data_IF_734387349034
#
_entry.id   IF_734387349034
#
_cell.length_a   1.000
_cell.length_b   1.000
_cell.length_c   1.000
_cell.angle_alpha   90.00
_cell.angle_beta   90.00
_cell.angle_gamma   90.00
#
_symmetry.space_group_name_H-M   'P 1'
#
loop_
_entity.id
_entity.type
_entity.pdbx_description
1 polymer ?
#
# COMPACT_ATOMS: atom_id res chain seq x y z
N UNK A 1 -30.57 -22.83 22.98
CA UNK A 1 -30.16 -22.45 21.60
C UNK A 1 -29.70 -21.19 21.24
N UNK A 2 -28.31 -21.41 21.20
CA UNK A 2 -27.22 -20.55 21.07
C UNK A 2 -27.16 -20.11 19.18
N UNK A 3 -26.65 -18.88 19.35
CA UNK A 3 -26.38 -17.99 18.09
C UNK A 3 -25.25 -17.92 17.81
N UNK A 4 -25.33 -19.79 16.48
CA UNK A 4 -24.03 -19.31 15.85
C UNK A 4 -23.58 -18.83 13.99
N UNK A 5 -23.60 -17.70 14.42
CA UNK A 5 -23.35 -16.81 13.31
C UNK A 5 -21.65 -16.99 12.45
N UNK A 6 -21.47 -17.47 11.91
CA UNK A 6 -20.07 -17.08 11.58
C UNK A 6 -20.07 -15.76 10.71
N UNK A 7 -19.53 -15.29 11.47
CA UNK A 7 -18.90 -14.14 10.37
C UNK A 7 -18.02 -14.68 8.79
N UNK A 8 -17.85 -14.29 8.02
CA UNK A 8 -17.10 -15.06 6.76
C UNK A 8 -16.04 -14.35 6.65
N UNK A 9 -15.53 -13.36 7.45
CA UNK A 9 -14.41 -12.46 7.11
C UNK A 9 -12.84 -13.29 7.76
N UNK A 10 -12.46 -13.73 8.52
CA UNK A 10 -11.70 -14.43 8.99
C UNK A 10 -11.70 -16.01 9.58
N UNK A 11 -11.86 -17.10 8.39
CA UNK A 11 -11.08 -18.00 8.66
C UNK A 11 -9.81 -18.24 7.94
N UNK A 12 -8.48 -18.04 9.20
CA UNK A 12 -7.04 -17.82 9.49
C UNK A 12 -6.42 -18.73 9.02
N UNK A 13 -6.79 -19.85 8.21
CA UNK A 13 -6.63 -20.83 8.04
C UNK A 13 -4.83 -21.00 7.55
N UNK A 14 -4.49 -19.93 6.49
CA UNK A 14 -3.41 -19.50 5.79
C UNK A 14 -2.40 -18.30 6.27
N UNK A 15 -2.97 -17.74 7.58
CA UNK A 15 -1.58 -16.72 8.22
C UNK A 15 -0.53 -17.91 8.94
N UNK A 16 0.43 -17.15 8.64
CA UNK A 16 1.61 -17.73 9.31
C UNK A 16 1.75 -16.48 10.52
N UNK A 17 1.01 -17.86 11.48
CA UNK A 17 1.55 -17.01 13.23
C UNK A 17 2.78 -17.29 13.26
N UNK A 18 3.26 -16.57 14.52
CA UNK A 18 4.42 -16.79 14.94
C UNK A 18 4.63 -17.54 15.87
N UNK A 19 5.80 -18.11 16.79
CA UNK A 19 5.47 -18.95 17.69
C UNK A 19 4.86 -18.49 19.47
N UNK A 20 4.09 -16.96 19.22
CA UNK A 20 3.30 -16.76 20.21
C UNK A 20 1.85 -17.12 20.11
N UNK A 21 1.90 -17.24 18.44
CA UNK A 21 0.19 -16.99 17.90
C UNK A 21 -0.08 -15.42 17.47
N UNK A 22 0.91 -14.62 17.27
CA UNK A 22 1.00 -13.79 16.26
C UNK A 22 1.08 -13.58 15.04
N UNK A 23 -0.02 -12.56 14.15
CA UNK A 23 0.12 -12.44 13.16
C UNK A 23 0.99 -12.08 12.22
N UNK A 24 1.96 -12.85 11.96
CA UNK A 24 3.06 -12.07 11.12
C UNK A 24 2.02 -11.41 10.10
N UNK A 25 2.92 -10.02 9.42
CA UNK A 25 2.19 -9.03 8.14
C UNK A 25 3.06 -9.70 7.54
N UNK A 26 2.85 -10.36 6.34
CA UNK A 26 3.40 -11.12 4.49
C UNK A 26 4.18 -9.68 4.14
N UNK A 27 4.16 -8.39 4.78
CA UNK A 27 5.08 -7.80 4.63
C UNK A 27 5.81 -6.79 5.29
N UNK A 28 6.94 -6.42 4.89
CA UNK A 28 8.06 -6.05 5.53
C UNK A 28 8.48 -4.57 5.65
N UNK A 29 8.75 -3.65 6.11
CA UNK A 29 9.30 -2.49 6.21
C UNK A 29 10.56 -2.42 6.62
N UNK A 30 11.61 -3.53 5.82
CA UNK A 30 12.50 -3.68 6.58
C UNK A 30 13.98 -2.81 7.10
N UNK A 31 13.08 -1.95 6.39
CA UNK A 31 14.62 -0.74 6.67
C UNK A 31 14.30 0.72 6.89
N UNK A 32 13.83 1.12 7.85
CA UNK A 32 12.93 2.81 7.90
C UNK A 32 14.27 3.65 8.10
N UNK A 33 14.49 4.60 7.36
CA UNK A 33 15.45 5.21 8.15
C UNK A 33 15.37 6.77 7.80
N UNK A 34 15.33 7.80 9.05
CA UNK A 34 15.14 9.32 8.43
C UNK A 34 16.67 9.63 8.38
N UNK A 35 17.20 9.98 7.49
CA UNK A 35 18.80 11.10 7.25
C UNK A 35 18.32 12.85 6.73
N UNK A 36 19.15 13.17 8.13
CA UNK A 36 19.09 14.94 7.45
C UNK A 36 20.00 15.25 6.28
N UNK A 37 19.57 16.25 5.85
CA UNK A 37 19.44 17.01 4.76
C UNK A 37 20.60 16.56 3.72
N UNK A 38 20.26 15.93 2.92
CA UNK A 38 21.15 15.61 1.18
C UNK A 38 21.39 17.21 1.08
N UNK A 39 22.09 17.28 0.37
CA UNK A 39 22.98 18.14 -0.58
C UNK A 39 21.84 18.68 -1.42
N UNK A 40 21.45 20.12 -1.25
CA UNK A 40 20.51 21.24 -2.80
C UNK A 40 18.98 20.66 -2.21
N UNK A 41 19.15 20.47 -0.80
CA UNK A 41 17.40 20.61 -0.48
C UNK A 41 17.01 21.88 0.29
N UNK A 42 15.64 22.52 0.84
CA UNK A 42 15.28 23.37 1.30
C UNK A 42 16.03 23.35 2.96
N UNK A 43 16.30 24.58 4.04
CA UNK A 43 16.70 24.36 4.95
C UNK A 43 16.10 23.61 5.85
N UNK A 44 16.15 22.90 6.44
CA UNK A 44 15.36 21.87 7.70
C UNK A 44 14.82 21.00 6.76
N UNK A 45 14.81 20.69 5.39
CA UNK A 45 14.56 19.27 4.66
C UNK A 45 15.05 17.87 5.56
N UNK A 46 13.84 16.38 5.45
CA UNK A 46 14.48 15.58 5.87
C UNK A 46 13.99 14.64 5.11
N UNK A 47 14.54 13.75 5.00
CA UNK A 47 14.09 12.56 3.93
C UNK A 47 14.22 11.09 4.74
N UNK A 48 13.75 10.93 4.24
CA UNK A 48 13.10 9.32 4.77
C UNK A 48 13.23 8.59 4.10
N UNK A 49 14.11 7.54 4.10
CA UNK A 49 14.19 6.39 3.20
C UNK A 49 14.10 4.90 3.82
N UNK A 50 13.68 4.19 2.93
CA UNK A 50 13.69 2.65 3.45
C UNK A 50 13.47 2.01 1.84
N UNK A 51 12.87 0.74 2.90
CA UNK A 51 12.90 -0.57 1.90
C UNK A 51 11.73 -0.83 1.94
N UNK A 52 10.86 -0.97 0.73
CA UNK A 52 9.55 -1.96 0.81
C UNK A 52 9.89 -3.58 -0.23
N UNK A 53 9.35 -4.52 1.24
CA UNK A 53 9.59 -5.86 0.45
C UNK A 53 8.04 -6.56 0.85
N UNK A 54 7.36 -7.16 0.18
CA UNK A 54 5.86 -8.23 0.14
C UNK A 54 6.63 -9.33 0.16
N UNK A 55 6.56 -10.20 1.03
CA UNK A 55 7.12 -11.64 0.84
C UNK A 55 8.66 -11.99 0.70
N UNK A 56 9.68 -10.75 1.13
CA UNK A 56 10.78 -10.75 0.59
C UNK A 56 11.27 -10.21 -0.91
N UNK A 57 10.43 -10.19 -1.58
CA UNK A 57 10.27 -9.53 -2.97
C UNK A 57 10.43 -8.13 -2.97
N UNK A 58 11.18 -7.28 -3.56
CA UNK A 58 10.37 -5.73 -4.02
C UNK A 58 9.29 -5.78 -4.79
N UNK A 59 8.31 -5.29 -4.73
CA UNK A 59 7.00 -4.73 -4.48
C UNK A 59 6.81 -2.83 -4.70
N UNK A 60 5.83 -2.70 -6.02
CA UNK A 60 5.40 -1.56 -6.34
C UNK A 60 4.26 -0.94 -5.08
N UNK A 61 4.81 -0.35 -4.45
CA UNK A 61 3.60 0.13 -3.21
C UNK A 61 3.70 2.26 -3.22
N UNK A 62 2.82 2.17 -3.03
CA UNK A 62 2.07 3.44 -2.63
C UNK A 62 2.32 4.28 -1.52
N UNK A 63 3.74 5.32 -0.85
CA UNK A 63 4.38 5.29 0.41
C UNK A 63 3.45 6.97 0.67
N UNK A 64 3.09 6.91 1.69
CA UNK A 64 2.91 8.13 2.61
C UNK A 64 3.31 8.43 3.77
N UNK A 65 3.66 9.53 3.96
CA UNK A 65 4.38 10.49 5.21
C UNK A 65 3.31 11.08 5.62
N UNK A 66 3.09 10.48 6.67
CA UNK A 66 1.83 11.27 7.74
C UNK A 66 2.60 11.77 9.07
N UNK A 67 1.63 12.80 9.51
CA UNK A 67 2.42 13.94 10.74
C UNK A 67 1.98 12.64 11.84
N UNK A 68 2.68 12.73 13.10
CA UNK A 68 1.36 12.23 14.11
C UNK A 68 0.95 13.57 14.99
N UNK A 69 1.07 14.70 14.58
CA UNK A 69 0.80 15.32 15.37
C UNK A 69 -0.34 15.97 14.44
N UNK A 70 -2.06 16.96 14.86
CA UNK A 70 -2.75 17.15 14.09
C UNK A 70 -2.41 18.64 13.63
N UNK A 71 -2.31 18.75 12.73
CA UNK A 71 -1.86 20.22 11.58
C UNK A 71 -2.48 20.79 11.54
N UNK A 72 -2.97 22.31 11.84
CA UNK A 72 -3.82 22.72 10.99
C UNK A 72 -4.13 22.67 9.93
N UNK A 73 -5.44 22.93 9.73
CA UNK A 73 -5.65 22.30 7.77
C UNK A 73 -6.01 24.37 7.26
N UNK A 74 -5.12 24.35 6.13
CA UNK A 74 -4.91 25.91 5.56
C UNK A 74 -6.64 26.12 5.74
N UNK A 75 -7.03 27.54 6.20
CA UNK A 75 -7.91 28.47 6.35
C UNK A 75 -9.45 27.95 6.62
N UNK A 76 -8.87 27.07 7.96
CA UNK A 76 -10.39 26.68 8.74
C UNK A 76 -10.18 26.40 9.81
N UNK A 77 -8.95 26.63 9.77
CA UNK A 77 -9.43 26.53 11.68
C UNK A 77 -9.29 24.78 12.64
N UNK A 78 -9.09 24.06 11.71
CA UNK A 78 -9.54 22.21 12.26
C UNK A 78 -8.06 21.41 12.29
N UNK A 79 -8.18 20.79 13.03
CA UNK A 79 -6.64 20.41 13.06
C UNK A 79 -7.04 18.64 12.71
N UNK A 80 -5.87 18.71 11.44
CA UNK A 80 -6.23 16.64 10.72
C UNK A 80 -4.47 16.66 10.97
N UNK A 81 -4.44 15.23 10.89
CA UNK A 81 -3.24 14.61 10.72
C UNK A 81 -3.10 14.74 8.93
N UNK A 82 -1.75 15.09 8.76
CA UNK A 82 -1.88 15.73 7.53
C UNK A 82 -0.81 14.21 6.68
N UNK A 83 -1.37 14.49 5.25
CA UNK A 83 0.03 13.34 4.57
C UNK A 83 0.77 14.75 3.98
N UNK A 84 2.41 14.49 4.37
CA UNK A 84 3.19 15.60 4.33
C UNK A 84 4.16 15.48 2.81
N UNK A 85 3.96 14.34 2.37
CA UNK A 85 4.62 13.50 0.82
C UNK A 85 4.12 12.29 0.86
N UNK A 86 4.35 11.80 -0.55
CA UNK A 86 3.42 10.75 -0.98
C UNK A 86 4.86 10.36 -2.36
N UNK A 87 5.09 8.99 -2.30
CA UNK A 87 5.63 8.30 -2.94
C UNK A 87 5.48 7.21 -4.22
N UNK A 88 6.09 6.40 -5.01
CA UNK A 88 5.89 5.01 -4.72
C UNK A 88 6.76 4.02 -4.69
N UNK A 89 7.43 3.40 -4.43
CA UNK A 89 8.47 1.97 -3.79
C UNK A 89 8.68 1.76 -5.47
N UNK A 90 10.37 1.48 -5.74
CA UNK A 90 10.80 1.07 -6.94
C UNK A 90 10.22 -0.34 -7.33
N UNK A 91 9.75 -0.91 -8.23
CA UNK A 91 9.21 -2.37 -8.02
C UNK A 91 10.57 -3.55 -8.43
N UNK A 92 11.95 -2.65 -8.55
CA UNK A 92 13.06 -3.60 -9.10
C UNK A 92 13.64 -3.88 -7.61
N UNK A 93 13.65 -3.05 -6.73
CA UNK A 93 14.75 -2.90 -6.07
C UNK A 93 13.95 -2.57 -4.07
N UNK A 94 12.83 -2.17 -4.35
CA UNK A 94 11.90 -1.75 -3.17
C UNK A 94 12.03 -0.48 -2.75
N UNK A 95 13.12 -0.04 -3.04
CA UNK A 95 13.53 1.18 -2.54
C UNK A 95 12.55 3.38 -2.63
N UNK A 96 12.34 3.00 -1.54
CA UNK A 96 11.10 4.88 -1.70
C UNK A 96 12.29 5.81 -1.03
N UNK A 97 12.10 6.98 -1.15
CA UNK A 97 12.29 8.23 -0.83
C UNK A 97 11.47 9.65 -0.52
N UNK A 98 10.81 9.99 0.80
CA UNK A 98 9.96 10.53 1.02
C UNK A 98 10.56 12.08 1.51
N UNK A 99 9.67 12.75 2.01
CA UNK A 99 10.67 14.58 2.42
C UNK A 99 9.57 15.35 2.89
N UNK A 100 10.49 15.93 4.52
CA UNK A 100 9.39 16.45 5.05
C UNK A 100 10.39 17.77 5.60
N UNK A 101 9.69 19.04 6.21
CA UNK A 101 9.98 19.83 6.98
C UNK A 101 9.11 19.47 7.94
N UNK A 102 9.25 18.53 7.90
CA UNK A 102 8.06 18.59 9.66
C UNK A 102 9.14 18.19 11.03
N UNK A 103 9.01 18.79 12.15
CA UNK A 103 9.90 18.30 13.18
C UNK A 103 9.44 17.38 14.00
N UNK A 104 8.14 17.53 14.20
CA UNK A 104 7.98 16.51 15.53
C UNK A 104 7.89 14.28 14.11
N UNK A 105 7.68 13.61 15.04
CA UNK A 105 6.96 12.27 14.87
C UNK A 105 6.58 12.40 13.42
N UNK A 106 6.54 11.31 12.81
CA UNK A 106 6.06 10.95 11.31
C UNK A 106 5.64 9.17 11.62
N UNK A 107 4.95 8.99 10.68
CA UNK A 107 4.34 7.69 10.58
C UNK A 107 4.21 7.39 8.57
N UNK A 108 5.00 6.42 8.64
CA UNK A 108 5.32 6.22 7.29
C UNK A 108 4.46 4.88 7.06
N UNK A 109 2.79 4.94 5.75
CA UNK A 109 2.36 4.51 5.54
C UNK A 109 2.91 3.81 4.47
N UNK A 110 2.72 2.23 3.77
CA UNK A 110 2.60 1.32 2.64
C UNK A 110 1.12 1.41 2.45
N UNK A 111 0.65 1.80 1.03
CA UNK A 111 -0.17 1.20 0.72
C UNK A 111 -0.50 0.39 -0.43
N UNK A 112 -1.38 -0.62 -0.57
CA UNK A 112 -1.49 -1.28 -1.85
C UNK A 112 -2.22 -0.49 -2.92
N UNK A 113 -1.55 -0.74 -4.41
CA UNK A 113 -2.80 -0.38 -5.01
C UNK A 113 -3.71 -0.32 -5.10
N UNK A 114 -4.66 -0.06 -4.49
CA UNK A 114 -6.14 -0.43 -4.88
C UNK A 114 -7.09 -0.63 -6.00
N UNK A 115 -5.85 -0.03 -7.36
CA UNK A 115 -6.31 0.21 -8.76
C UNK A 115 -7.66 0.69 -8.99
N UNK A 116 -8.00 0.83 -9.89
CA UNK A 116 -9.23 1.26 -10.56
C UNK A 116 -10.63 1.07 -10.78
N UNK A 117 -11.92 1.05 -10.82
CA UNK A 117 -13.17 0.29 -10.80
C UNK A 117 -13.12 -0.25 -12.01
N UNK A 118 -13.16 -1.72 -12.04
CA UNK A 118 -13.49 -2.67 -13.42
C UNK A 118 -14.18 -1.37 -14.39
N UNK A 119 -13.95 -1.05 -15.53
CA UNK A 119 -15.26 -0.69 -16.34
C UNK A 119 -15.08 -1.47 -17.66
N UNK A 120 -16.08 -1.34 -18.63
CA UNK A 120 -16.07 -2.60 -19.84
C UNK A 120 -15.91 -1.50 -20.86
N UNK A 121 -15.27 -1.72 -21.83
CA UNK A 121 -14.81 -1.01 -23.34
C UNK A 121 -13.68 -0.19 -22.96
N UNK A 122 -12.65 0.21 -21.85
CA UNK A 122 -11.82 0.73 -21.45
C UNK A 122 -10.53 0.03 -21.56
N UNK A 123 -9.44 0.87 -22.53
CA UNK A 123 -8.48 0.08 -23.15
C UNK A 123 -7.50 -0.04 -21.36
N UNK A 124 -6.94 -1.41 -21.37
CA UNK A 124 -5.97 -1.43 -20.27
C UNK A 124 -4.84 -1.50 -20.75
N UNK A 125 -3.05 -0.94 -19.98
CA UNK A 125 -2.09 -0.94 -20.50
C UNK A 125 -1.19 -2.14 -19.25
N UNK A 126 -0.18 -2.92 -19.91
CA UNK A 126 0.27 -3.36 -18.76
C UNK A 126 0.89 -2.44 -17.78
N UNK A 127 0.92 -3.01 -16.45
CA UNK A 127 0.66 -2.45 -15.27
C UNK A 127 -0.29 -1.78 -14.50
N UNK A 128 -1.33 -1.40 -15.72
CA UNK A 128 -2.56 -1.08 -15.03
C UNK A 128 -2.74 -2.01 -13.99
N UNK A 129 -3.47 -1.46 -12.81
CA UNK A 129 -4.75 -2.60 -11.48
C UNK A 129 -5.60 -1.99 -11.53
N UNK A 130 -6.70 -2.63 -11.99
CA UNK A 130 -8.25 -3.00 -11.15
C UNK A 130 -8.85 -3.38 -10.17
N UNK A 131 -10.04 -3.00 -10.08
CA UNK A 131 -10.27 -3.52 -8.97
C UNK A 131 -12.03 -3.76 -9.03
N UNK A 132 -12.57 -5.08 -8.83
CA UNK A 132 -14.40 -5.29 -8.51
C UNK A 132 -14.65 -3.93 -8.10
N UNK A 133 -16.03 -3.82 -8.19
CA UNK A 133 -17.01 -2.90 -7.55
C UNK A 133 -17.07 -3.19 -5.97
N UNK A 134 -17.32 -2.72 -4.99
CA UNK A 134 -16.93 -2.43 -3.52
C UNK A 134 -17.77 -4.46 -3.24
N UNK A 135 -18.71 -4.22 -4.09
CA UNK A 135 -19.78 -5.49 -2.92
C UNK A 135 -19.44 -6.88 -3.95
N UNK A 136 -18.48 -6.99 -4.93
CA UNK A 136 -18.06 -8.13 -5.00
C UNK A 136 -16.18 -8.08 -4.61
N UNK A 137 -15.98 -6.95 -3.69
CA UNK A 137 -14.55 -7.18 -3.49
C UNK A 137 -14.31 -8.20 -2.64
N UNK A 138 -13.40 -9.17 -2.79
CA UNK A 138 -12.89 -10.52 -2.51
C UNK A 138 -11.07 -10.10 -1.43
N UNK A 139 -10.67 -9.04 -1.88
CA UNK A 139 -9.25 -8.98 -1.17
C UNK A 139 -8.13 -8.92 -2.14
N UNK A 140 -8.85 -9.67 -3.46
CA UNK A 140 -7.74 -9.01 -5.04
C UNK A 140 -8.24 -8.10 -5.54
N UNK A 141 -7.06 -7.98 -6.02
CA UNK A 141 -6.80 -6.65 -7.04
C UNK A 141 -5.87 -7.20 -8.52
N UNK A 142 -6.31 -6.94 -9.70
CA UNK A 142 -6.33 -7.43 -10.90
C UNK A 142 -4.82 -6.27 -11.71
N UNK A 143 -3.86 -6.86 -11.58
CA UNK A 143 -2.89 -6.01 -12.51
C UNK A 143 -2.69 -6.66 -14.10
N UNK A 144 -2.86 -5.89 -15.02
CA UNK A 144 -2.80 -6.06 -16.51
C UNK A 144 -1.27 -6.23 -16.45
N UNK A 145 -1.50 -7.73 -17.37
CA UNK A 145 0.23 -8.34 -17.76
C UNK A 145 0.23 -8.46 -19.45
N UNK A 146 -0.97 -8.21 -19.89
CA UNK A 146 -1.41 -7.93 -21.38
C UNK A 146 -2.16 -6.95 -21.92
N UNK A 147 -2.03 -5.83 -22.31
CA UNK A 147 -2.63 -4.67 -22.92
C UNK A 147 -3.54 -5.25 -23.97
N UNK A 148 -4.99 -4.75 -23.49
CA UNK A 148 -5.77 -5.24 -24.20
C UNK A 148 -7.30 -4.24 -24.00
N UNK A 149 -8.39 -4.60 -24.77
CA UNK A 149 -9.66 -4.07 -24.62
C UNK A 149 -10.46 -4.98 -23.53
N UNK A 150 -10.83 -4.42 -21.99
CA UNK A 150 -11.52 -4.79 -20.87
C UNK A 150 -12.55 -5.21 -21.26
N UNK A 151 -12.87 -6.20 -20.94
CA UNK A 151 -14.21 -7.11 -21.41
C UNK A 151 -15.15 -6.97 -19.87
N UNK A 152 -16.53 -7.47 -20.08
CA UNK A 152 -17.55 -7.58 -19.13
C UNK A 152 -16.79 -8.54 -18.21
N UNK A 153 -17.25 -7.94 -16.65
CA UNK A 153 -16.30 -8.30 -15.28
C UNK A 153 -16.80 -10.10 -15.33
N UNK A 154 -15.61 -10.38 -14.88
CA UNK A 154 -15.53 -11.93 -14.81
C UNK A 154 -16.38 -12.44 -13.10
N UNK A 155 -16.56 -13.59 -13.26
CA UNK A 155 -16.74 -14.27 -11.63
C UNK A 155 -15.93 -13.48 -10.67
N UNK A 156 -15.87 -12.75 -10.28
CA UNK A 156 -14.43 -12.30 -8.87
C UNK A 156 -14.45 -13.37 -8.27
N UNK A 157 -15.60 -14.02 -7.79
CA UNK A 157 -14.85 -15.42 -6.42
C UNK A 157 -14.96 -16.44 -6.91
N UNK A 158 -14.27 -16.48 -8.05
CA UNK A 158 -13.92 -17.75 -8.90
C UNK A 158 -12.17 -17.30 -9.26
N UNK A 159 -11.75 -16.37 -8.25
CA UNK A 159 -10.44 -16.38 -8.73
C UNK A 159 -9.25 -16.32 -6.97
N UNK A 160 -8.18 -16.96 -7.20
CA UNK A 160 -7.49 -16.87 -5.96
C UNK A 160 -6.02 -15.81 -6.62
N UNK A 161 -4.88 -15.82 -5.42
CA UNK A 161 -3.89 -14.62 -5.26
C UNK A 161 -3.42 -15.75 -6.55
N UNK A 162 -2.24 -15.24 -7.67
CA UNK A 162 -1.52 -15.74 -8.58
C UNK A 162 -2.09 -16.27 -9.54
N UNK A 163 -3.39 -16.16 -9.73
CA UNK A 163 -4.26 -16.45 -11.39
C UNK A 163 -3.98 -15.73 -12.08
N UNK A 164 -4.03 -15.93 -13.49
CA UNK A 164 -4.13 -15.25 -14.49
C UNK A 164 -5.48 -15.38 -15.06
N UNK A 165 -6.38 -13.81 -15.04
CA UNK A 165 -7.75 -14.06 -15.56
C UNK A 165 -8.17 -12.59 -16.62
N UNK A 166 -8.25 -13.81 -17.93
CA UNK A 166 -8.86 -13.43 -18.96
C UNK A 166 -9.87 -12.20 -18.68
N UNK A 167 -9.91 -10.73 -19.14
CA UNK A 167 -10.98 -9.67 -18.94
C UNK A 167 -11.44 -9.48 -20.43
N UNK A 168 -11.90 -9.87 -21.63
CA UNK A 168 -12.02 -9.47 -22.96
C UNK A 168 -10.76 -9.61 -23.57
N UNK A 169 -9.59 -8.85 -23.88
CA UNK A 169 -8.59 -9.30 -24.47
C UNK A 169 -7.55 -8.86 -23.67
N UNK A 170 -7.80 -8.19 -22.63
CA UNK A 170 -6.72 -7.68 -21.22
C UNK A 170 -6.62 -9.23 -20.60
N UNK A 171 -5.43 -9.94 -20.20
CA UNK A 171 -4.70 -10.20 -19.27
C UNK A 171 -4.59 -9.73 -18.18
N UNK A 172 -4.92 -10.14 -16.89
CA UNK A 172 -4.34 -9.61 -15.31
C UNK A 172 -3.83 -10.72 -14.52
N UNK A 173 -3.08 -10.36 -13.49
CA UNK A 173 -2.92 -11.25 -12.75
C UNK A 173 -3.36 -10.83 -11.32
N UNK A 174 -3.81 -11.90 -10.78
CA UNK A 174 -5.26 -11.60 -9.57
C UNK A 174 -3.73 -11.19 -8.37
N UNK A 175 -3.65 -10.17 -7.62
CA UNK A 175 -2.77 -9.88 -6.55
C UNK A 175 -3.54 -9.68 -5.15
N UNK A 176 -3.16 -10.47 -4.28
CA UNK A 176 -3.66 -10.39 -3.12
C UNK A 176 -3.53 -8.68 -2.79
N UNK A 177 -4.29 -7.86 -2.17
CA UNK A 177 -4.67 -6.21 -1.97
C UNK A 177 -4.61 -6.66 -0.39
N UNK A 178 -3.23 -6.47 -0.14
CA UNK A 178 -2.77 -6.41 2.08
C UNK A 178 -2.85 -5.05 1.91
N UNK A 179 -3.33 -5.21 3.35
CA UNK A 179 -3.76 -4.07 4.34
C UNK A 179 -2.50 -3.13 4.75
N UNK A 180 -2.92 -2.15 4.57
CA UNK A 180 -1.79 -0.96 4.94
C UNK A 180 -1.00 -1.80 5.76
N UNK A 181 0.17 -1.55 5.24
CA UNK A 181 1.21 -1.36 6.15
C UNK A 181 1.81 -0.51 7.22
N UNK A 182 1.90 -0.18 8.15
CA UNK A 182 2.10 0.88 9.11
C UNK A 182 3.42 0.72 9.72
N UNK A 183 4.67 1.53 9.78
CA UNK A 183 5.33 1.96 10.49
C UNK A 183 5.32 2.41 11.61
N UNK A 184 5.66 2.35 12.87
CA UNK A 184 5.91 3.31 14.34
C UNK A 184 6.27 4.11 14.10
N UNK A 185 6.19 5.18 15.08
CA UNK A 185 6.37 6.80 14.48
C UNK A 185 8.21 6.60 14.65
N UNK A 186 8.62 7.68 13.53
CA UNK A 186 9.63 7.63 13.32
C UNK A 186 10.34 8.68 14.00
N UNK A 187 11.48 8.87 14.46
CA UNK A 187 11.81 10.06 15.57
C UNK A 187 12.84 11.04 14.62
N UNK A 188 13.35 12.40 14.74
CA UNK A 188 14.35 12.59 13.80
C UNK A 188 15.55 12.39 15.36
N UNK A 189 16.54 11.71 14.01
CA UNK A 189 17.85 12.07 14.63
C UNK A 189 18.12 13.08 14.84
N UNK A 190 18.67 14.01 16.12
CA UNK A 190 18.72 15.25 15.74
C UNK A 190 20.68 15.46 15.81
N UNK A 191 21.08 15.87 14.54
CA UNK A 191 22.25 15.53 14.49
C UNK A 191 23.31 17.04 15.32
N UNK A 192 23.55 17.01 16.24
CA UNK A 192 24.40 18.02 16.66
C UNK A 192 25.52 18.49 15.75
N UNK A 193 25.24 20.12 15.25
CA UNK A 193 26.50 20.76 14.34
C UNK A 193 27.41 20.99 15.23
#
# INVERSE_FOLDING_TARGET
MAWGDKHPWLDVEDAKLDAAGGYIPDGDLTSVRLEAEPWGYPEGARVVKGTYKYNNVAAKRQMFLVSTEALPLKGTGVLRHQVLDETYTDPVTGQYQLMTTFKSGVVVVAVDDYGKLHREGVTALVGDTIRPQSIYYIGLVYRCTKTGLVGSAPDWTAHHEGDTVKIGEAEFLAEMYSRPLVHGVLFPEETEL
#
